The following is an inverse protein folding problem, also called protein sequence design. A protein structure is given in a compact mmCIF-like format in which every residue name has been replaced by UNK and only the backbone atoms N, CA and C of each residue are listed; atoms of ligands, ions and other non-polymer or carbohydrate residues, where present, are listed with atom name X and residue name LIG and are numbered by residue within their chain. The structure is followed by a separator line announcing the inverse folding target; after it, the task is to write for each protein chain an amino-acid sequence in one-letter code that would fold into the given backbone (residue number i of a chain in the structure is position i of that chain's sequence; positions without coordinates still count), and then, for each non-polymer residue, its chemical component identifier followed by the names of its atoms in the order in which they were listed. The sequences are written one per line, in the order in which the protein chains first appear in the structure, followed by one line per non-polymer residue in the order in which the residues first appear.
data_IF_591048385929
#
_entry.id   IF_591048385929
#
_cell.length_a   1.000
_cell.length_b   1.000
_cell.length_c   1.000
_cell.angle_alpha   90.00
_cell.angle_beta   90.00
_cell.angle_gamma   90.00
#
_symmetry.space_group_name_H-M   'P 1'
#
loop_
_entity.id
_entity.type
_entity.pdbx_description
1 polymer ?
#
# COMPACT_ATOMS: atom_id res chain seq x y z
N UNK A 1 8.60 -7.03 -25.84
CA UNK A 1 8.80 -7.60 -24.51
C UNK A 1 7.41 -7.76 -23.55
N UNK A 2 8.10 -8.97 -23.05
CA UNK A 2 7.13 -9.61 -21.70
C UNK A 2 7.69 -8.92 -20.38
N UNK A 3 6.15 -8.72 -19.59
CA UNK A 3 6.32 -8.01 -18.39
C UNK A 3 7.11 -9.10 -17.04
N UNK A 4 6.89 -10.54 -17.22
CA UNK A 4 6.68 -11.36 -16.05
C UNK A 4 6.43 -11.20 -14.84
N UNK A 5 5.78 -10.63 -14.53
CA UNK A 5 5.09 -9.79 -13.59
C UNK A 5 4.77 -10.93 -12.50
N UNK A 6 4.48 -12.02 -12.34
CA UNK A 6 4.19 -13.18 -11.16
C UNK A 6 5.58 -13.49 -10.31
N UNK A 7 6.60 -13.20 -11.67
CA UNK A 7 8.24 -13.31 -11.20
C UNK A 7 8.87 -11.92 -10.09
N UNK A 8 8.74 -10.79 -11.50
CA UNK A 8 9.15 -9.19 -10.98
C UNK A 8 8.24 -8.69 -9.40
N UNK A 9 7.29 -9.08 -8.98
CA UNK A 9 6.43 -8.42 -7.90
C UNK A 9 7.04 -9.16 -7.19
N UNK A 10 7.16 -10.19 -6.73
CA UNK A 10 7.60 -10.66 -5.55
C UNK A 10 9.32 -10.20 -4.95
N UNK A 11 9.58 -9.64 -6.33
CA UNK A 11 11.36 -9.25 -6.56
C UNK A 11 11.17 -7.85 -5.92
N UNK A 12 10.11 -6.67 -6.50
CA UNK A 12 10.04 -5.32 -5.60
C UNK A 12 9.40 -5.55 -4.54
N UNK A 13 8.72 -6.57 -4.16
CA UNK A 13 8.15 -6.41 -2.85
C UNK A 13 9.33 -6.44 -1.46
N UNK A 14 10.29 -7.32 -2.02
CA UNK A 14 11.47 -8.49 -0.80
C UNK A 14 12.38 -6.43 -1.22
N UNK A 15 12.85 -5.78 -1.90
CA UNK A 15 13.57 -4.55 -2.27
C UNK A 15 12.44 -3.91 -1.22
N UNK A 16 11.63 -3.81 -1.30
CA UNK A 16 11.33 -2.22 -0.25
C UNK A 16 10.76 -2.54 0.70
N UNK A 17 10.75 -3.94 1.15
CA UNK A 17 11.07 -4.31 2.43
C UNK A 17 12.29 -4.37 3.30
N UNK A 18 13.31 -4.85 2.30
CA UNK A 18 15.16 -4.44 2.62
C UNK A 18 15.58 -3.37 2.91
N UNK A 19 14.55 -2.07 1.90
CA UNK A 19 14.70 -0.56 2.04
C UNK A 19 14.21 0.31 3.12
N UNK A 20 13.44 -0.56 3.82
CA UNK A 20 11.97 -0.15 4.61
C UNK A 20 11.30 1.20 3.86
N UNK A 21 11.11 0.85 2.93
CA UNK A 21 10.81 2.09 1.83
C UNK A 21 9.27 2.98 2.41
N UNK A 22 8.49 1.68 2.99
CA UNK A 22 7.05 2.49 3.60
C UNK A 22 7.83 3.46 5.01
N UNK A 23 8.43 3.22 5.60
CA UNK A 23 9.42 3.94 6.38
C UNK A 23 9.61 5.19 6.32
N UNK A 24 10.58 5.07 5.44
CA UNK A 24 10.85 6.28 4.62
C UNK A 24 10.15 7.40 4.50
N UNK A 25 9.06 6.56 3.43
CA UNK A 25 8.04 7.40 3.11
C UNK A 25 7.20 8.28 4.20
N UNK A 26 7.08 7.66 5.39
CA UNK A 26 6.22 8.06 6.50
C UNK A 26 7.18 9.26 7.62
N UNK A 27 8.68 8.86 7.20
CA UNK A 27 9.50 10.09 7.92
C UNK A 27 9.80 11.03 6.85
N UNK A 28 9.51 11.23 5.97
CA UNK A 28 9.27 12.41 5.14
C UNK A 28 7.89 12.99 4.64
N UNK A 29 6.84 12.05 5.32
CA UNK A 29 5.91 12.99 5.42
C UNK A 29 5.66 13.46 6.89
N UNK A 30 6.15 13.65 7.70
CA UNK A 30 5.93 13.80 8.63
C UNK A 30 5.71 15.44 8.62
N UNK A 31 4.77 15.94 9.80
CA UNK A 31 4.47 17.29 9.98
C UNK A 31 3.46 17.44 8.50
N UNK A 32 3.23 16.61 7.07
CA UNK A 32 2.23 17.36 6.43
C UNK A 32 0.59 16.97 6.81
N UNK A 33 -0.16 18.12 6.04
CA UNK A 33 -1.53 17.73 7.19
C UNK A 33 -2.15 16.42 6.68
N UNK A 34 -2.31 15.69 7.57
CA UNK A 34 -2.79 14.28 7.78
C UNK A 34 -3.80 13.76 7.00
N UNK A 35 -4.24 12.89 6.03
CA UNK A 35 -4.94 12.21 5.70
C UNK A 35 -5.00 10.79 6.28
N UNK A 36 -6.34 10.14 6.64
CA UNK A 36 -6.61 8.99 7.18
C UNK A 36 -7.47 8.40 6.94
N UNK A 37 -7.10 7.00 6.02
CA UNK A 37 -8.61 6.58 5.75
C UNK A 37 -8.57 5.04 6.40
N UNK A 38 -9.91 4.76 7.18
CA UNK A 38 -10.52 3.84 8.36
C UNK A 38 -10.60 3.09 7.32
N UNK A 39 -9.59 1.49 7.91
CA UNK A 39 -10.17 0.62 6.99
C UNK A 39 -10.89 -0.64 8.09
N UNK A 40 -11.96 -1.18 7.64
CA UNK A 40 -12.65 -1.77 8.42
C UNK A 40 -12.12 -3.58 8.56
N UNK A 41 -11.80 -3.96 9.84
CA UNK A 41 -11.34 -5.00 10.04
C UNK A 41 -11.91 -5.98 9.34
N UNK A 42 -11.15 -6.97 8.76
CA UNK A 42 -11.68 -8.29 8.02
C UNK A 42 -11.66 -9.50 8.98
N UNK A 43 -12.54 -9.92 9.04
CA UNK A 43 -12.71 -11.14 9.86
C UNK A 43 -11.31 -12.37 9.48
N UNK A 44 -10.78 -13.10 10.73
CA UNK A 44 -9.54 -13.38 10.36
C UNK A 44 -9.76 -14.92 10.16
N UNK A 45 -11.39 -15.26 9.74
CA UNK A 45 -11.46 -17.08 9.29
C UNK A 45 -11.80 -16.68 7.34
N UNK A 46 -11.41 -17.80 7.32
CA UNK A 46 -11.71 -17.84 5.90
C UNK A 46 -10.55 -17.78 4.67
N UNK A 47 -10.86 -18.01 3.40
CA UNK A 47 -9.74 -17.44 2.58
C UNK A 47 -9.96 -15.93 2.06
N UNK A 48 -9.03 -15.39 1.70
CA UNK A 48 -9.23 -13.91 0.68
C UNK A 48 -9.98 -14.00 -0.66
N UNK A 49 -11.36 -14.02 -0.78
CA UNK A 49 -11.80 -13.79 -1.80
C UNK A 49 -11.49 -12.23 -2.70
N UNK A 50 -11.84 -12.17 -4.12
CA UNK A 50 -11.83 -11.05 -4.94
C UNK A 50 -12.37 -9.95 -4.73
N UNK A 51 -13.68 -9.90 -3.54
CA UNK A 51 -13.91 -8.63 -2.98
C UNK A 51 -13.39 -7.99 -1.55
N UNK A 52 -11.96 -9.02 -1.17
CA UNK A 52 -10.71 -8.60 -0.38
C UNK A 52 -10.48 -7.61 -1.46
N UNK A 53 -9.52 -8.58 -1.93
CA UNK A 53 -8.63 -7.68 -3.26
C UNK A 53 -8.82 -5.92 -3.78
N UNK A 54 -10.20 -6.41 -4.01
CA UNK A 54 -11.13 -5.20 -4.66
C UNK A 54 -10.79 -4.01 -3.17
N UNK A 55 -11.09 -4.34 -2.45
CA UNK A 55 -11.72 -3.71 -0.95
C UNK A 55 -9.97 -2.78 -0.91
N UNK A 56 -9.10 -4.24 -0.82
CA UNK A 56 -7.77 -2.92 -0.24
C UNK A 56 -6.90 -2.52 -1.55
N UNK A 57 -6.93 -2.91 -2.58
CA UNK A 57 -6.18 -1.86 -3.84
C UNK A 57 -6.84 -0.78 -4.22
N UNK A 58 -8.60 -0.67 -3.51
CA UNK A 58 -8.66 0.96 -4.22
C UNK A 58 -8.47 1.57 -3.01
N UNK A 59 -8.12 0.92 -1.12
CA UNK A 59 -7.88 1.63 -0.29
C UNK A 59 -6.41 2.37 -0.49
N UNK A 60 -5.64 1.49 -1.14
CA UNK A 60 -4.12 1.51 -1.38
C UNK A 60 -3.82 2.65 -2.27
N UNK A 61 -4.66 2.59 -3.49
CA UNK A 61 -4.49 3.48 -4.33
C UNK A 61 -5.00 5.35 -4.05
N UNK A 62 -6.16 5.03 -2.58
CA UNK A 62 -6.66 6.70 -2.40
C UNK A 62 -5.59 6.99 -1.09
N UNK A 63 -4.71 6.16 -0.74
CA UNK A 63 -3.67 6.46 0.34
C UNK A 63 -2.43 6.68 -0.49
N UNK A 64 -2.40 6.18 -1.43
CA UNK A 64 -0.70 6.42 -2.30
C UNK A 64 -1.28 8.11 -2.92
N UNK A 65 -2.41 8.55 -3.13
CA UNK A 65 -2.40 9.50 -4.11
C UNK A 65 -2.54 10.37 -3.57
N UNK A 66 -3.17 10.66 -2.40
CA UNK A 66 -3.41 11.36 -1.05
C UNK A 66 -1.30 11.90 -0.54
N UNK A 67 -0.78 10.50 -0.42
CA UNK A 67 0.38 10.79 0.04
C UNK A 67 1.46 11.97 -1.39
N UNK A 68 1.20 11.16 -2.75
CA UNK A 68 1.55 12.48 -3.31
C UNK A 68 1.47 13.50 -3.98
N UNK A 69 -0.21 13.57 -3.09
CA UNK A 69 -0.64 14.93 -3.16
C UNK A 69 -0.11 16.24 -1.98
N UNK A 70 0.69 15.17 -1.42
CA UNK A 70 1.60 16.00 -0.03
C UNK A 70 0.41 16.01 1.04
N UNK A 71 0.15 15.23 1.31
CA UNK A 71 -0.59 14.64 3.09
C UNK A 71 0.63 13.55 3.99
N UNK A 72 0.25 13.80 5.10
CA UNK A 72 0.66 12.52 5.46
C UNK A 72 -0.19 11.35 5.76
N UNK A 73 0.17 10.39 4.89
CA UNK A 73 -1.17 9.71 4.51
C UNK A 73 -0.39 7.96 4.78
#
# INVERSE_FOLDING_TARGET
MRGNLAQREPQMLAHWEETALYKRIRENSAGREKFILHDGPPYANGDIHIGHALNKIIKDIIVKSRQMEGFDS
#
